data_IF_913100399281
#
_entry.id   IF_913100399281
#
_cell.length_a   1.000
_cell.length_b   1.000
_cell.length_c   1.000
_cell.angle_alpha   90.00
_cell.angle_beta   90.00
_cell.angle_gamma   90.00
#
_symmetry.space_group_name_H-M   'P 1'
#
loop_
_entity.id
_entity.type
_entity.pdbx_description
1 polymer ?
#
# COMPACT_ATOMS: atom_id res chain seq x y z
N UNK A 1 2.46 -6.74 5.47
CA UNK A 1 2.22 -8.24 4.69
C UNK A 1 1.35 -7.76 4.04
N UNK A 2 1.06 -8.40 2.53
CA UNK A 2 -0.36 -8.54 1.54
C UNK A 2 -0.57 -9.59 1.72
N UNK A 3 -1.92 -9.57 1.57
CA UNK A 3 -2.92 -11.02 1.74
C UNK A 3 -4.03 -10.69 -0.20
N UNK A 4 -4.04 -11.59 -0.18
CA UNK A 4 -5.00 -11.48 -1.43
C UNK A 4 -6.35 -12.79 -1.61
N UNK A 5 -6.96 -12.43 -1.62
CA UNK A 5 -8.79 -13.13 -1.65
C UNK A 5 -9.58 -12.79 -3.19
N UNK A 6 -10.50 -14.04 -3.01
CA UNK A 6 -11.68 -13.88 -3.87
C UNK A 6 -12.61 -13.10 -2.95
N UNK A 7 -13.75 -12.52 -4.03
CA UNK A 7 -15.12 -11.76 -3.40
C UNK A 7 -15.70 -13.05 -2.67
N UNK A 8 -15.53 -14.27 -3.00
CA UNK A 8 -15.84 -15.70 -2.51
C UNK A 8 -15.23 -15.96 -1.19
N UNK A 9 -14.25 -15.04 -0.45
CA UNK A 9 -13.31 -15.14 0.58
C UNK A 9 -12.38 -16.31 0.55
N UNK A 10 -12.42 -16.31 -0.85
CA UNK A 10 -11.03 -17.68 -1.28
C UNK A 10 -9.99 -17.06 -1.10
N UNK A 11 -8.46 -17.72 -0.55
CA UNK A 11 -7.52 -17.36 -0.72
C UNK A 11 -7.23 -17.40 -2.64
N UNK A 12 -6.31 -16.36 -2.67
CA UNK A 12 -5.35 -16.37 -4.07
C UNK A 12 -4.32 -16.84 -4.34
N UNK A 13 -3.48 -17.94 -4.24
CA UNK A 13 -2.15 -18.09 -4.51
C UNK A 13 -1.20 -17.85 -5.95
N UNK A 14 0.01 -17.85 -5.58
CA UNK A 14 0.75 -17.32 -6.66
C UNK A 14 0.11 -15.83 -7.17
N UNK A 15 -0.50 -15.02 -6.63
CA UNK A 15 -0.38 -13.79 -7.10
C UNK A 15 0.95 -12.96 -6.91
N UNK A 16 0.98 -12.24 -8.05
CA UNK A 16 2.36 -11.43 -8.10
C UNK A 16 2.02 -10.26 -7.74
N UNK A 17 2.92 -9.35 -6.56
CA UNK A 17 3.07 -8.06 -5.80
C UNK A 17 4.01 -7.77 -6.16
N UNK A 18 3.74 -6.47 -6.82
CA UNK A 18 4.85 -5.87 -7.10
C UNK A 18 5.11 -4.60 -6.22
N UNK A 19 5.87 -4.23 -5.20
CA UNK A 19 5.64 -2.96 -4.53
C UNK A 19 6.90 -1.76 -4.99
N UNK A 20 6.20 -0.56 -5.39
CA UNK A 20 7.08 0.61 -5.71
C UNK A 20 6.95 1.08 -4.84
N UNK A 21 8.15 2.21 -4.62
CA UNK A 21 8.28 3.22 -3.36
C UNK A 21 7.64 4.56 -4.23
N UNK A 22 6.71 5.28 -3.61
CA UNK A 22 6.25 6.82 -4.50
C UNK A 22 7.09 7.52 -3.85
N UNK A 23 8.51 8.09 -4.84
CA UNK A 23 8.77 9.82 -4.14
C UNK A 23 8.51 10.70 -5.11
N UNK A 24 9.17 11.99 -4.62
CA UNK A 24 8.79 13.55 -5.22
C UNK A 24 8.70 13.04 -7.26
N UNK A 25 9.84 12.22 -7.20
CA UNK A 25 9.91 12.12 -8.58
C UNK A 25 9.53 11.03 -9.69
N UNK A 26 8.45 9.81 -8.63
CA UNK A 26 7.96 9.13 -9.61
C UNK A 26 7.79 8.31 -8.46
N UNK A 27 7.52 6.60 -9.18
CA UNK A 27 7.56 5.50 -8.68
C UNK A 27 8.66 4.87 -8.57
N UNK A 28 9.62 4.16 -8.06
CA UNK A 28 10.86 3.70 -8.26
C UNK A 28 10.47 2.09 -7.27
N UNK A 29 10.36 0.98 -8.77
CA UNK A 29 10.09 -0.22 -8.31
C UNK A 29 11.32 -0.75 -7.13
N UNK A 30 10.60 -1.49 -6.26
CA UNK A 30 11.58 -1.90 -4.73
C UNK A 30 11.77 -3.47 -4.80
N UNK A 31 10.55 -3.89 -5.02
CA UNK A 31 10.75 -5.79 -4.92
C UNK A 31 9.51 -6.23 -5.45
N UNK A 32 9.17 -7.60 -5.77
CA UNK A 32 8.22 -8.47 -6.17
C UNK A 32 7.91 -9.92 -5.20
N UNK A 33 6.93 -9.89 -4.82
CA UNK A 33 6.37 -11.08 -3.86
C UNK A 33 5.60 -11.80 -4.67
N UNK A 34 5.33 -13.60 -4.26
CA UNK A 34 4.37 -13.70 -4.52
C UNK A 34 3.51 -14.30 -3.56
N UNK A 35 2.14 -14.77 -3.47
CA UNK A 35 1.56 -15.55 -2.19
C UNK A 35 1.82 -16.94 -1.97
N UNK A 36 1.55 -17.50 -1.31
CA UNK A 36 1.88 -18.72 -1.09
C UNK A 36 0.15 -19.39 -0.97
N UNK A 37 0.38 -20.55 -1.04
CA UNK A 37 -0.80 -21.29 -0.64
C UNK A 37 -2.53 -20.96 0.45
N UNK A 38 -1.62 -20.14 1.27
CA UNK A 38 -3.25 -19.23 1.40
C UNK A 38 -3.78 -18.24 1.20
N UNK A 39 -3.00 -17.67 0.10
CA UNK A 39 -2.98 -16.06 -0.21
C UNK A 39 -2.41 -15.02 0.00
N UNK A 40 -1.40 -15.63 1.01
CA UNK A 40 -0.65 -14.32 1.94
C UNK A 40 0.74 -14.29 1.43
N UNK A 41 1.62 -13.00 1.52
CA UNK A 41 2.83 -12.73 1.23
C UNK A 41 3.49 -12.85 2.52
N UNK A 42 4.85 -13.24 2.51
CA UNK A 42 5.71 -13.27 3.52
C UNK A 42 5.92 -11.89 4.60
N UNK A 43 6.39 -11.05 5.40
CA UNK A 43 6.53 -9.96 5.73
C UNK A 43 7.34 -9.29 4.80
N UNK A 44 7.08 -8.19 4.72
CA UNK A 44 7.46 -7.59 3.40
C UNK A 44 8.25 -6.61 4.02
N UNK A 45 9.71 -6.42 4.43
CA UNK A 45 10.73 -5.59 4.73
C UNK A 45 10.66 -4.26 3.67
N UNK A 46 10.28 -3.01 4.21
CA UNK A 46 10.37 -1.99 3.85
C UNK A 46 10.59 -0.84 4.65
N UNK A 47 12.07 -0.29 3.90
CA UNK A 47 12.27 1.18 4.42
C UNK A 47 11.66 2.50 4.60
N UNK A 48 10.92 2.61 6.10
CA UNK A 48 10.03 3.90 6.66
C UNK A 48 11.02 4.57 7.02
N UNK A 49 11.29 6.11 7.21
CA UNK A 49 11.89 6.58 7.61
C UNK A 49 11.72 6.36 9.36
N UNK A 50 12.44 7.13 9.93
CA UNK A 50 12.79 7.02 11.35
C UNK A 50 11.48 7.63 11.75
N UNK A 51 10.93 6.91 13.32
CA UNK A 51 9.99 7.70 13.57
C UNK A 51 9.95 8.63 14.78
N UNK A 52 11.37 8.78 14.93
CA UNK A 52 11.64 9.78 15.49
C UNK A 52 11.45 11.51 15.01
N UNK A 53 11.26 11.32 13.94
CA UNK A 53 11.01 12.96 13.17
C UNK A 53 9.35 13.35 13.33
N UNK A 54 8.79 12.16 14.14
CA UNK A 54 7.47 12.42 14.37
C UNK A 54 6.61 13.30 15.53
N UNK A 55 7.68 13.51 16.29
CA UNK A 55 7.92 14.71 17.99
C UNK A 55 7.93 15.74 17.28
N UNK A 56 8.30 16.08 15.88
CA UNK A 56 8.68 17.69 15.93
C UNK A 56 7.74 18.59 14.45
N UNK A 57 6.88 19.36 15.06
CA UNK A 57 5.91 20.20 14.16
C UNK A 57 6.95 20.58 13.04
N UNK A 58 7.56 21.32 13.42
CA UNK A 58 8.65 21.60 11.88
C UNK A 58 9.29 20.43 11.27
N UNK A 59 9.44 19.34 11.81
CA UNK A 59 10.45 18.76 10.77
C UNK A 59 9.47 18.23 9.09
N UNK A 60 9.89 19.21 8.12
CA UNK A 60 9.38 18.48 6.40
C UNK A 60 9.41 17.43 6.57
N UNK A 61 9.97 16.16 6.93
CA UNK A 61 10.49 14.69 7.04
C UNK A 61 9.29 14.43 7.09
N UNK A 62 8.11 13.64 6.50
CA UNK A 62 7.31 12.82 6.70
C UNK A 62 7.50 11.37 7.31
N UNK A 63 6.71 11.38 8.42
CA UNK A 63 7.14 10.17 9.21
C UNK A 63 6.63 8.77 9.24
N UNK A 64 6.46 8.62 7.53
CA UNK A 64 5.61 7.59 6.74
C UNK A 64 6.41 7.44 5.39
N UNK A 65 6.22 6.63 4.37
CA UNK A 65 7.06 6.25 2.95
C UNK A 65 6.14 5.64 2.29
N UNK A 66 5.34 6.25 1.46
CA UNK A 66 4.76 6.03 0.48
C UNK A 66 4.82 4.89 -0.50
N UNK A 67 4.10 4.24 -0.79
CA UNK A 67 4.64 2.55 -1.70
C UNK A 67 2.74 2.40 -2.90
N UNK A 68 3.48 2.45 -3.95
CA UNK A 68 2.34 1.58 -4.62
C UNK A 68 2.40 0.07 -4.89
N UNK A 69 1.73 -0.74 -4.67
CA UNK A 69 1.05 -2.07 -4.50
C UNK A 69 0.12 -2.56 -5.67
N UNK A 70 0.89 -3.13 -6.42
CA UNK A 70 0.38 -3.46 -7.66
C UNK A 70 0.00 -5.39 -7.40
N UNK A 71 -1.05 -5.66 -8.13
CA UNK A 71 -1.58 -7.19 -7.64
C UNK A 71 -1.91 -7.61 -9.06
N UNK A 72 -1.43 -8.66 -9.06
CA UNK A 72 -1.51 -9.43 -10.58
C UNK A 72 -1.92 -10.55 -10.66
N UNK A 73 -2.87 -11.33 -11.00
CA UNK A 73 -2.87 -12.57 -11.35
C UNK A 73 -3.86 -12.93 -12.82
N UNK A 74 -3.37 -14.18 -13.15
CA UNK A 74 -3.66 -14.49 -14.33
C UNK A 74 -5.25 -15.35 -14.45
N UNK A 75 -6.56 -14.56 -14.71
CA UNK A 75 -7.58 -15.04 -14.60
C UNK A 75 -8.17 -14.46 -13.65
N UNK A 76 -7.49 -13.27 -13.13
CA UNK A 76 -7.95 -12.19 -12.60
C UNK A 76 -7.59 -10.99 -12.76
N UNK A 77 -8.67 -9.74 -11.92
CA UNK A 77 -8.38 -8.54 -12.34
C UNK A 77 -7.09 -7.79 -11.97
N UNK A 78 -6.56 -6.69 -12.07
CA UNK A 78 -5.20 -6.23 -11.43
C UNK A 78 -5.98 -5.28 -10.75
N UNK A 79 -4.84 -5.40 -9.02
CA UNK A 79 -5.70 -4.71 -8.11
C UNK A 79 -4.14 -3.68 -8.07
N UNK A 80 -4.36 -2.57 -7.99
CA UNK A 80 -3.40 -1.33 -7.68
C UNK A 80 -3.94 -0.22 -6.69
N UNK A 81 -2.74 -0.56 -5.60
CA UNK A 81 -3.15 0.49 -4.36
C UNK A 81 -1.98 1.18 -4.42
N UNK A 82 -2.13 2.92 -4.42
CA UNK A 82 -1.89 3.79 -4.66
C UNK A 82 -1.48 4.70 -3.62
N UNK A 83 -0.31 4.99 -3.35
CA UNK A 83 0.19 5.86 -1.98
C UNK A 83 0.08 5.32 -0.53
N UNK A 84 0.04 3.86 -0.25
CA UNK A 84 -0.50 3.24 0.74
C UNK A 84 0.90 3.68 1.31
N UNK A 85 0.73 4.18 2.80
CA UNK A 85 1.57 5.17 3.82
C UNK A 85 1.74 3.82 4.91
N UNK A 86 3.13 3.74 5.02
CA UNK A 86 3.85 2.98 5.86
C UNK A 86 4.93 3.24 7.12
N UNK A 87 4.31 3.24 8.21
CA UNK A 87 4.77 3.49 9.55
C UNK A 87 6.49 3.28 9.92
N UNK A 88 7.25 3.22 10.11
CA UNK A 88 8.63 2.36 10.90
C UNK A 88 8.05 1.95 12.08
N UNK A 89 8.40 0.51 12.21
CA UNK A 89 8.28 -0.28 13.29
C UNK A 89 6.53 -0.36 13.54
N UNK A 90 5.70 -0.62 12.49
CA UNK A 90 4.61 -0.75 12.55
C UNK A 90 4.23 -2.13 11.49
N UNK A 91 3.64 -3.06 12.30
CA UNK A 91 3.27 -4.17 10.90
C UNK A 91 1.88 -4.05 10.53
N UNK A 92 2.02 -3.75 9.11
CA UNK A 92 0.69 -3.26 8.51
C UNK A 92 0.12 -4.20 7.63
N UNK A 93 -1.04 -4.97 7.22
CA UNK A 93 -1.55 -6.13 6.58
C UNK A 93 -2.63 -5.40 5.56
N UNK A 94 -1.90 -5.54 4.87
CA UNK A 94 -2.75 -5.41 3.19
C UNK A 94 -3.72 -5.94 2.89
N UNK A 95 -4.86 -6.25 3.13
CA UNK A 95 -6.02 -7.22 2.34
C UNK A 95 -6.09 -6.82 1.21
N UNK A 96 -6.21 -7.30 0.04
CA UNK A 96 -6.80 -7.22 -1.44
C UNK A 96 -7.57 -8.08 -1.49
N UNK A 97 -8.68 -7.80 -2.00
CA UNK A 97 -9.74 -8.47 -2.70
C UNK A 97 -9.74 -8.65 -4.42
N UNK A 98 -9.70 -9.53 -5.01
CA UNK A 98 -9.29 -9.45 -6.44
C UNK A 98 -10.95 -10.01 -7.34
N UNK A 99 -11.18 -9.33 -8.12
CA UNK A 99 -12.24 -10.21 -8.65
C UNK A 99 -11.93 -11.24 -10.06
N UNK A 100 -12.69 -12.08 -10.98
CA UNK A 100 -12.34 -12.85 -11.81
C UNK A 100 -12.32 -11.89 -12.88
N UNK A 101 -11.15 -11.63 -13.66
CA UNK A 101 -10.94 -11.16 -15.09
C UNK A 101 -11.80 -11.74 -15.97
N UNK A 102 -13.14 -11.12 -15.97
CA UNK A 102 -13.96 -11.60 -17.20
C UNK A 102 -13.50 -11.65 -18.62
N UNK A 103 -13.85 -11.39 -19.83
CA UNK A 103 -13.77 -11.17 -20.78
C UNK A 103 -13.03 -10.31 -21.22
N UNK A 104 -12.78 -8.88 -20.61
CA UNK A 104 -11.55 -8.08 -20.58
C UNK A 104 -11.34 -8.27 -18.81
N UNK A 105 -10.10 -8.49 -18.99
CA UNK A 105 -9.65 -7.68 -17.28
C UNK A 105 -9.57 -6.39 -17.22
N UNK A 106 -10.29 -6.22 -15.93
CA UNK A 106 -10.47 -5.25 -15.39
C UNK A 106 -8.91 -4.48 -14.72
N UNK A 107 -8.73 -3.54 -14.27
CA UNK A 107 -7.55 -2.88 -13.85
C UNK A 107 -8.36 -1.96 -12.44
N UNK A 108 -8.30 -2.02 -11.45
CA UNK A 108 -8.83 -1.55 -10.60
C UNK A 108 -7.64 -0.75 -9.43
N UNK A 109 -7.71 0.64 -9.76
CA UNK A 109 -7.10 1.44 -8.87
C UNK A 109 -7.29 2.50 -7.69
N UNK A 110 -7.09 1.74 -6.65
CA UNK A 110 -7.03 2.53 -5.21
C UNK A 110 -6.24 3.44 -5.06
N UNK A 111 -6.25 4.80 -5.06
CA UNK A 111 -5.71 6.25 -4.84
C UNK A 111 -5.66 6.75 -2.89
N UNK A 112 -5.47 6.70 -2.43
CA UNK A 112 -5.30 6.76 -1.15
C UNK A 112 -5.35 7.95 -0.65
N UNK A 113 -4.72 8.85 -1.78
CA UNK A 113 -4.49 10.27 -1.56
C UNK A 113 -3.55 11.13 -0.39
N UNK A 114 -3.10 11.67 -0.89
CA UNK A 114 -2.17 12.73 0.79
C UNK A 114 -3.28 12.91 1.63
N UNK A 115 -3.16 12.81 3.09
CA UNK A 115 -4.00 13.48 4.26
C UNK A 115 -3.27 14.81 4.08
N UNK A 116 -3.77 15.72 4.35
CA UNK A 116 -3.43 16.89 4.94
C UNK A 116 -3.54 16.75 6.72
N UNK A 117 -2.44 17.15 6.92
CA UNK A 117 -2.05 17.44 8.36
C UNK A 117 -2.64 18.54 8.96
N UNK A 118 -3.96 18.05 9.42
CA UNK A 118 -4.53 19.64 10.00
C UNK A 118 -3.83 20.25 10.86
N UNK A 119 -3.51 21.72 9.92
CA UNK A 119 -2.98 22.90 11.08
C UNK A 119 -3.91 22.98 11.94
N UNK A 120 -3.78 22.65 13.34
CA UNK A 120 -4.86 23.22 14.50
C UNK A 120 -4.82 24.57 14.32
N UNK A 121 -5.71 24.58 13.48
CA UNK A 121 -6.31 26.04 13.50
C UNK A 121 -6.87 26.90 15.05
N UNK A 122 -5.80 27.14 15.99
CA UNK A 122 -5.95 27.91 16.87
C UNK A 122 -7.50 28.99 16.45
N UNK A 123 -8.10 28.35 17.79
CA UNK A 123 -9.57 29.16 17.99
C UNK A 123 -9.37 30.35 18.57
N UNK A 124 -8.79 31.31 18.01
CA UNK A 124 -8.32 32.66 18.36
C UNK A 124 -9.92 33.72 18.56
N UNK A 125 -10.71 33.27 19.46
CA UNK A 125 -11.82 33.99 20.28
C UNK A 125 -11.27 35.01 20.15
N UNK A 126 -11.66 36.09 19.73
CA UNK A 126 -12.06 37.44 20.21
C UNK A 126 -12.88 38.27 20.12
#
# INVERSE_FOLDING_TARGET
MVETMEESAQPIPNAQISVFRRDERGSVFIKEYRTNESGRTQRIELDAPDSSHSTDIHSLTRPYGQYDIHVAKEGFDTEIRNGVQIFAETDSTLTVVMQNSGVRGAVNSLDIGEHQLHEGGGCRSC
#
